data_IF_369570439071
#
_entry.id   IF_369570439071
#
_cell.length_a   1.000
_cell.length_b   1.000
_cell.length_c   1.000
_cell.angle_alpha   90.00
_cell.angle_beta   90.00
_cell.angle_gamma   90.00
#
_symmetry.space_group_name_H-M   'P 1'
#
loop_
_entity.id
_entity.type
_entity.pdbx_description
1 polymer ?
#
# COMPACT_ATOMS: atom_id res chain seq x y z
N UNK A 1 -31.37 -28.85 -15.93
CA UNK A 1 -31.40 -29.47 -15.19
C UNK A 1 -29.64 -30.09 -14.08
N UNK A 2 -28.71 -30.49 -15.06
CA UNK A 2 -27.57 -31.11 -14.66
C UNK A 2 -26.73 -29.41 -13.91
N UNK A 3 -26.84 -28.27 -14.28
CA UNK A 3 -26.58 -27.49 -13.39
C UNK A 3 -26.61 -26.82 -11.72
N UNK A 4 -28.17 -27.31 -11.47
CA UNK A 4 -28.75 -27.22 -10.66
C UNK A 4 -28.23 -28.32 -9.54
N UNK A 5 -28.31 -29.14 -10.03
CA UNK A 5 -27.88 -30.85 -9.17
C UNK A 5 -26.18 -30.26 -8.66
N UNK A 6 -25.31 -29.75 -9.85
CA UNK A 6 -23.82 -29.03 -9.25
C UNK A 6 -23.52 -28.34 -8.07
N UNK A 7 -24.84 -27.16 -8.41
CA UNK A 7 -24.65 -26.34 -7.36
C UNK A 7 -25.72 -26.90 -5.80
N UNK A 8 -26.62 -27.92 -5.81
CA UNK A 8 -27.17 -28.62 -4.69
C UNK A 8 -26.12 -29.57 -4.05
N UNK A 9 -24.88 -29.98 -5.11
CA UNK A 9 -23.76 -30.92 -4.48
C UNK A 9 -22.56 -29.63 -3.94
N UNK A 10 -22.18 -28.12 -4.21
CA UNK A 10 -21.80 -27.71 -3.70
C UNK A 10 -22.40 -27.28 -2.47
N UNK A 11 -23.02 -27.10 -2.26
CA UNK A 11 -23.74 -26.56 -1.24
C UNK A 11 -23.87 -27.58 0.11
N UNK A 12 -24.06 -28.33 -0.22
CA UNK A 12 -23.97 -29.96 0.82
C UNK A 12 -22.48 -30.05 1.41
N UNK A 13 -21.57 -30.22 0.63
CA UNK A 13 -20.38 -29.82 0.81
C UNK A 13 -19.94 -28.98 1.45
N UNK A 14 -20.38 -27.86 1.36
CA UNK A 14 -19.48 -26.72 2.25
C UNK A 14 -20.32 -26.84 3.77
N UNK A 15 -21.64 -28.05 4.03
CA UNK A 15 -21.88 -27.80 5.49
C UNK A 15 -20.91 -29.06 6.75
N UNK A 16 -19.87 -30.12 6.07
CA UNK A 16 -19.70 -31.15 6.46
C UNK A 16 -17.67 -30.45 7.41
N UNK A 17 -17.62 -29.28 6.49
CA UNK A 17 -16.30 -29.10 7.42
C UNK A 17 -16.18 -28.48 8.88
N UNK A 18 -17.04 -28.42 9.45
CA UNK A 18 -17.22 -27.65 10.73
C UNK A 18 -17.08 -28.81 11.65
N UNK A 19 -15.95 -29.53 11.79
CA UNK A 19 -15.73 -30.63 13.02
C UNK A 19 -14.64 -29.96 13.68
N UNK A 20 -15.26 -28.81 14.72
CA UNK A 20 -14.59 -28.23 15.74
C UNK A 20 -13.33 -29.32 16.38
N UNK A 21 -11.67 -29.02 15.65
CA UNK A 21 -11.29 -29.59 17.20
C UNK A 21 -10.77 -28.70 18.24
N UNK A 22 -11.57 -29.62 19.29
CA UNK A 22 -11.38 -28.70 20.53
C UNK A 22 -9.71 -28.70 21.08
N UNK A 23 -8.79 -28.11 21.79
CA UNK A 23 -7.54 -28.42 22.12
C UNK A 23 -7.88 -28.46 23.22
N UNK A 24 -7.74 -29.98 23.86
CA UNK A 24 -7.62 -30.49 25.48
C UNK A 24 -6.96 -29.60 26.10
N UNK A 25 -6.99 -29.14 27.15
CA UNK A 25 -6.09 -28.23 28.02
C UNK A 25 -4.87 -28.89 28.76
N UNK A 26 -3.77 -28.69 28.21
CA UNK A 26 -2.66 -28.56 29.17
C UNK A 26 -2.76 -28.27 30.02
N UNK A 27 -2.01 -28.92 31.66
CA UNK A 27 -1.76 -28.16 32.31
C UNK A 27 -0.58 -27.13 32.41
N UNK A 28 -0.88 -25.60 32.38
CA UNK A 28 0.36 -24.52 32.25
C UNK A 28 1.36 -24.95 33.76
N UNK A 29 2.44 -25.19 33.14
CA UNK A 29 3.38 -24.54 34.18
C UNK A 29 3.81 -23.31 34.32
N UNK A 30 4.14 -23.07 35.72
CA UNK A 30 3.93 -22.31 36.65
C UNK A 30 4.88 -20.81 36.47
N UNK A 31 5.86 -21.07 35.32
CA UNK A 31 6.71 -20.03 34.61
C UNK A 31 5.73 -19.39 33.22
N UNK A 32 4.75 -19.84 33.18
CA UNK A 32 3.73 -19.16 31.97
C UNK A 32 2.99 -17.67 32.78
N UNK A 33 2.70 -18.42 33.75
CA UNK A 33 1.78 -17.54 34.68
C UNK A 33 2.36 -15.94 34.68
N UNK A 34 3.66 -16.39 35.60
CA UNK A 34 4.71 -15.13 35.18
C UNK A 34 5.08 -14.03 34.06
N UNK A 35 4.96 -14.88 32.86
CA UNK A 35 5.16 -14.19 31.60
C UNK A 35 3.64 -13.18 31.53
N UNK A 36 2.63 -13.57 31.66
CA UNK A 36 1.01 -13.08 31.55
C UNK A 36 1.04 -12.10 32.68
N UNK A 37 1.50 -12.28 33.84
CA UNK A 37 1.75 -10.83 34.80
C UNK A 37 2.52 -9.75 34.17
N UNK A 38 3.27 -10.36 33.66
CA UNK A 38 4.62 -9.00 32.72
C UNK A 38 3.90 -8.17 32.02
N UNK A 39 2.77 -8.91 30.88
CA UNK A 39 2.00 -9.10 29.66
C UNK A 39 0.84 -7.99 29.79
N UNK A 40 0.79 -7.65 31.34
CA UNK A 40 -0.72 -7.09 31.19
C UNK A 40 0.03 -5.34 31.87
N UNK A 41 1.59 -5.47 31.85
CA UNK A 41 1.27 -3.42 31.89
C UNK A 41 0.54 -2.59 30.41
N UNK A 42 -0.27 -1.95 30.78
CA UNK A 42 -0.87 -0.59 29.94
C UNK A 42 0.13 -0.66 28.79
N UNK A 43 0.23 -0.94 27.63
CA UNK A 43 0.89 -0.44 26.83
C UNK A 43 0.38 0.19 26.50
N UNK A 44 0.73 1.21 26.19
CA UNK A 44 0.21 2.56 25.44
C UNK A 44 -0.02 2.66 23.98
N UNK A 45 -1.97 3.22 23.72
CA UNK A 45 -1.54 2.64 22.56
C UNK A 45 -1.29 3.36 21.10
N UNK A 46 -0.50 2.34 20.60
CA UNK A 46 0.67 3.20 18.93
C UNK A 46 0.10 4.64 19.17
N UNK A 47 0.70 5.69 19.20
CA UNK A 47 -0.12 7.09 18.61
C UNK A 47 -0.49 6.67 16.99
N UNK A 48 -1.67 6.65 16.66
CA UNK A 48 -2.32 6.63 15.48
C UNK A 48 -1.78 7.94 14.73
N UNK A 49 -1.01 7.86 13.23
CA UNK A 49 -0.16 8.04 12.31
C UNK A 49 -0.94 9.35 12.13
N UNK A 50 -0.42 10.61 12.61
CA UNK A 50 -1.01 12.28 12.35
C UNK A 50 -1.56 12.43 10.66
N UNK A 51 -2.59 12.56 10.18
CA UNK A 51 -2.57 12.44 8.85
C UNK A 51 -1.81 13.75 8.61
N UNK A 52 -0.85 14.18 7.74
CA UNK A 52 -0.62 15.47 7.15
C UNK A 52 -1.94 15.74 5.85
N UNK A 53 -2.77 16.82 6.14
CA UNK A 53 -3.03 17.40 5.20
C UNK A 53 -2.87 17.95 4.21
N UNK A 54 -2.78 17.51 2.45
CA UNK A 54 -1.76 18.14 1.81
C UNK A 54 -2.62 19.53 1.43
N UNK A 55 -1.75 20.32 1.14
CA UNK A 55 -2.24 21.95 0.97
C UNK A 55 -2.30 22.00 -0.99
N UNK A 56 -3.51 22.80 -1.04
CA UNK A 56 -4.28 22.22 -2.29
C UNK A 56 -3.65 23.08 -3.30
N UNK A 57 -2.94 24.28 -2.27
CA UNK A 57 -2.51 25.06 -3.20
C UNK A 57 -1.15 24.75 -4.12
N UNK A 58 -0.48 23.55 -3.15
CA UNK A 58 1.16 22.95 -3.02
C UNK A 58 0.99 21.69 -4.88
N UNK A 59 -0.68 21.31 -4.76
CA UNK A 59 -0.81 20.23 -5.24
C UNK A 59 -1.24 20.82 -6.90
N UNK A 60 -1.50 22.31 -6.94
CA UNK A 60 -1.65 22.79 -8.40
C UNK A 60 -0.35 23.00 -8.71
N UNK A 61 0.77 23.94 -7.73
CA UNK A 61 1.79 24.01 -8.53
C UNK A 61 2.49 23.09 -8.63
N UNK A 62 2.44 22.04 -8.40
CA UNK A 62 3.36 20.48 -8.55
C UNK A 62 3.09 19.84 -9.47
N UNK A 63 1.69 19.78 -10.09
CA UNK A 63 1.05 19.63 -11.35
C UNK A 63 1.02 20.30 -12.44
N UNK A 64 1.29 21.74 -12.33
CA UNK A 64 1.88 23.24 -12.99
C UNK A 64 3.05 22.56 -13.69
N UNK A 65 4.05 22.06 -12.46
CA UNK A 65 5.66 21.98 -12.78
C UNK A 65 5.80 20.73 -13.04
N UNK A 66 4.79 19.48 -13.13
CA UNK A 66 5.29 18.29 -13.82
C UNK A 66 4.64 18.73 -15.43
N UNK A 67 3.52 19.51 -15.71
CA UNK A 67 3.47 20.05 -17.09
C UNK A 67 4.51 20.34 -18.29
N UNK A 68 4.96 21.37 -17.17
CA UNK A 68 6.12 21.94 -18.10
C UNK A 68 7.67 21.18 -17.98
N UNK A 69 7.68 20.17 -17.21
CA UNK A 69 8.82 19.71 -17.21
C UNK A 69 8.69 18.71 -18.07
N UNK A 70 7.42 17.92 -18.29
CA UNK A 70 6.66 16.65 -19.73
C UNK A 70 7.03 17.42 -20.76
N UNK A 71 6.50 18.59 -20.92
CA UNK A 71 6.46 19.56 -22.56
C UNK A 71 7.82 19.69 -22.74
N UNK A 72 8.83 19.28 -22.09
CA UNK A 72 10.42 19.69 -22.57
C UNK A 72 10.99 18.47 -22.94
N UNK A 73 10.33 17.26 -22.49
CA UNK A 73 11.23 15.65 -22.62
C UNK A 73 11.27 15.74 -24.61
N UNK A 74 10.39 16.01 -25.38
CA UNK A 74 10.21 15.41 -26.41
C UNK A 74 11.90 16.88 -27.03
N UNK A 75 11.94 17.54 -26.83
CA UNK A 75 12.75 18.16 -27.44
C UNK A 75 14.49 17.99 -26.94
N UNK A 76 14.37 17.31 -25.33
CA UNK A 76 15.23 16.88 -25.11
C UNK A 76 15.78 15.52 -26.18
N UNK A 77 14.72 14.59 -25.83
CA UNK A 77 14.77 13.33 -26.67
C UNK A 77 15.52 13.34 -28.04
N UNK A 78 15.53 14.62 -29.02
CA UNK A 78 15.92 14.48 -30.08
C UNK A 78 17.14 15.37 -29.99
N UNK A 79 17.50 15.90 -28.55
CA UNK A 79 19.34 16.29 -28.37
C UNK A 79 19.38 14.57 -28.21
N UNK A 80 18.97 13.34 -27.41
CA UNK A 80 19.79 12.30 -27.54
C UNK A 80 20.04 12.25 -28.72
N UNK A 81 18.87 11.82 -29.32
CA UNK A 81 18.51 10.94 -31.09
C UNK A 81 19.54 11.75 -31.84
N UNK A 82 20.25 12.99 -31.97
CA UNK A 82 21.69 13.75 -31.96
C UNK A 82 22.97 13.18 -31.75
N UNK A 83 22.79 12.36 -30.75
CA UNK A 83 24.04 11.80 -29.83
C UNK A 83 24.47 12.67 -28.77
N UNK A 84 23.64 13.86 -28.29
CA UNK A 84 23.98 14.59 -27.29
C UNK A 84 23.07 14.47 -26.10
N UNK A 85 23.57 13.98 -24.84
CA UNK A 85 23.18 13.74 -23.66
C UNK A 85 22.99 14.93 -22.96
N UNK A 86 21.63 15.77 -22.44
CA UNK A 86 21.95 16.92 -21.88
C UNK A 86 21.52 16.00 -20.59
N UNK A 87 22.78 17.03 -19.53
CA UNK A 87 23.00 16.76 -18.17
C UNK A 87 22.06 16.78 -17.34
N UNK A 88 20.88 18.17 -17.69
CA UNK A 88 19.71 18.07 -17.02
C UNK A 88 18.36 17.19 -17.55
N UNK A 89 18.70 16.33 -18.07
CA UNK A 89 17.68 15.11 -18.58
C UNK A 89 17.20 14.23 -17.83
N UNK A 90 18.49 13.55 -17.07
CA UNK A 90 18.21 12.55 -15.72
C UNK A 90 17.50 13.27 -14.38
N UNK A 91 17.95 14.66 -14.26
CA UNK A 91 17.48 15.46 -13.16
C UNK A 91 15.79 15.86 -13.73
N UNK A 92 15.10 16.17 -14.59
CA UNK A 92 13.96 16.83 -14.88
C UNK A 92 13.55 15.20 -14.88
N UNK A 93 14.13 14.14 -15.55
CA UNK A 93 13.16 13.04 -15.59
C UNK A 93 12.83 12.24 -13.75
N UNK A 94 13.55 12.83 -13.22
CA UNK A 94 13.84 12.32 -11.37
C UNK A 94 13.03 12.94 -11.08
N UNK A 95 12.66 14.54 -11.55
CA UNK A 95 11.80 15.41 -10.83
C UNK A 95 9.87 15.34 -11.14
N UNK A 96 9.86 14.66 -12.49
CA UNK A 96 9.09 14.66 -12.78
C UNK A 96 8.62 13.20 -12.42
N UNK A 97 9.01 12.30 -11.95
CA UNK A 97 8.61 10.99 -11.11
C UNK A 97 8.71 11.74 -9.98
N UNK A 98 9.28 12.04 -9.05
CA UNK A 98 8.96 12.25 -7.96
C UNK A 98 7.34 13.31 -7.67
N UNK A 99 7.10 14.19 -8.47
CA UNK A 99 5.10 15.17 -8.66
C UNK A 99 4.55 14.21 -8.62
N UNK A 100 4.55 13.10 -10.19
CA UNK A 100 4.27 12.39 -10.11
C UNK A 100 3.62 10.94 -9.20
N UNK A 101 4.46 10.86 -8.44
CA UNK A 101 4.29 10.00 -6.80
C UNK A 101 3.75 10.85 -6.23
N UNK A 102 4.16 11.94 -5.99
CA UNK A 102 3.53 12.41 -4.65
C UNK A 102 2.11 12.77 -5.10
N UNK A 103 1.66 13.73 -6.19
CA UNK A 103 0.37 13.73 -6.66
C UNK A 103 -0.45 12.47 -6.88
N UNK A 104 0.09 11.39 -6.95
CA UNK A 104 -0.46 10.45 -7.25
C UNK A 104 -0.86 9.74 -5.54
N UNK A 105 -0.34 9.78 -4.75
CA UNK A 105 -0.14 9.71 -3.37
C UNK A 105 -1.31 10.85 -2.64
N UNK A 106 -1.21 11.42 -2.72
CA UNK A 106 -1.98 12.34 -2.46
C UNK A 106 -3.61 12.28 -2.76
N UNK A 107 -3.64 11.67 -4.13
CA UNK A 107 -5.44 11.45 -4.65
C UNK A 107 -5.53 10.38 -3.56
N UNK A 108 -4.82 9.69 -3.69
CA UNK A 108 -5.08 7.71 -3.20
C UNK A 108 -5.09 8.13 -1.83
N UNK A 109 -5.02 8.97 -1.13
CA UNK A 109 -5.28 9.14 0.12
C UNK A 109 -6.01 8.72 0.69
#
# INVERSE_FOLDING_TARGET
MRKAIFLLFITVFCYVADVAIHPQGRPIPPGVREADKQSNAPLEPPALPKRRVANPAQLKSEASELAELSAAIPAEIEKVNLGQIPKDLSDHLKRIEKLAKHLRSEIMR
#
